data_IF_115617662776
#
_entry.id   IF_115617662776
#
_cell.length_a   1.000
_cell.length_b   1.000
_cell.length_c   1.000
_cell.angle_alpha   90.00
_cell.angle_beta   90.00
_cell.angle_gamma   90.00
#
_symmetry.space_group_name_H-M   'P 1'
#
loop_
_entity.id
_entity.type
_entity.pdbx_description
1 polymer ?
#
# COMPACT_ATOMS: atom_id res chain seq x y z
N UNK A 1 14.05 6.59 -9.53
CA UNK A 1 12.86 6.63 -9.85
C UNK A 1 11.65 7.08 -8.85
N UNK A 2 10.62 7.59 -10.16
CA UNK A 2 9.59 8.48 -8.92
C UNK A 2 8.22 7.65 -9.60
N UNK A 3 7.40 7.05 -8.78
CA UNK A 3 6.03 6.82 -9.16
C UNK A 3 5.08 7.85 -8.75
N UNK A 4 4.28 7.81 -9.04
CA UNK A 4 3.21 8.38 -8.53
C UNK A 4 1.44 7.98 -8.57
N UNK A 5 0.92 7.51 -6.70
CA UNK A 5 0.05 7.18 -6.99
C UNK A 5 -1.23 7.62 -7.71
N UNK A 6 -1.79 7.18 -8.37
CA UNK A 6 -3.59 7.26 -9.15
C UNK A 6 -4.48 7.16 -8.46
N UNK A 7 -4.66 5.71 -8.13
CA UNK A 7 -5.92 5.24 -7.74
C UNK A 7 -5.39 5.14 -6.47
N UNK A 8 -6.03 4.61 -5.36
CA UNK A 8 -6.33 3.48 -4.20
C UNK A 8 -7.57 2.84 -3.96
N UNK A 9 -8.20 1.91 -3.74
CA UNK A 9 -9.33 1.53 -3.73
C UNK A 9 -9.51 -0.13 -3.21
N UNK A 10 -10.55 -0.59 -2.27
CA UNK A 10 -10.97 -1.59 -2.21
C UNK A 10 -11.22 -2.75 -3.40
N UNK A 11 -10.77 -3.80 -3.33
CA UNK A 11 -11.05 -4.66 -4.26
C UNK A 11 -12.43 -5.19 -4.06
N UNK A 12 -13.37 -5.67 -4.71
CA UNK A 12 -14.90 -6.65 -3.72
C UNK A 12 -14.31 -7.82 -4.66
N UNK A 13 -14.04 -8.76 -4.01
CA UNK A 13 -13.42 -10.18 -4.21
C UNK A 13 -14.66 -11.54 -3.33
N UNK A 14 -15.29 -11.59 -4.58
CA UNK A 14 -16.23 -12.51 -3.64
C UNK A 14 -15.98 -13.92 -3.45
N UNK A 15 -14.86 -14.48 -4.10
CA UNK A 15 -13.73 -15.08 -4.16
C UNK A 15 -12.84 -15.64 -2.88
N UNK A 16 -12.48 -14.56 -2.13
CA UNK A 16 -11.66 -14.62 -1.71
C UNK A 16 -12.36 -14.26 0.16
N UNK A 17 -12.14 -14.85 1.47
CA UNK A 17 -12.51 -14.09 2.35
C UNK A 17 -11.19 -13.00 3.11
N UNK A 18 -10.58 -12.33 2.30
CA UNK A 18 -9.64 -11.69 3.00
C UNK A 18 -9.86 -10.73 2.18
N UNK A 19 -9.49 -8.93 2.68
CA UNK A 19 -10.08 -8.00 2.44
C UNK A 19 -8.74 -7.44 1.37
N UNK A 20 -8.97 -7.50 -0.08
CA UNK A 20 -8.38 -6.90 -0.81
C UNK A 20 -8.28 -5.59 -1.43
N UNK A 21 -6.77 -4.62 -1.97
CA UNK A 21 -6.51 -3.24 -1.57
C UNK A 21 -5.84 -3.98 -2.68
N UNK A 22 -6.24 -2.34 -4.15
CA UNK A 22 -5.58 -2.15 -5.21
C UNK A 22 -4.58 -0.45 -4.81
N UNK A 23 -3.31 -0.43 -4.97
CA UNK A 23 -2.94 0.78 -5.14
C UNK A 23 -2.55 0.73 -6.89
N UNK A 24 -2.79 1.84 -7.51
CA UNK A 24 -2.26 1.95 -9.07
C UNK A 24 -1.17 3.31 -9.03
N UNK A 25 -0.21 3.21 -9.56
CA UNK A 25 0.67 3.92 -9.32
C UNK A 25 1.13 4.51 -11.09
N UNK A 26 1.70 5.16 -11.60
CA UNK A 26 2.18 5.67 -12.83
C UNK A 26 3.65 6.00 -12.48
N UNK A 27 4.57 5.46 -13.30
CA UNK A 27 6.14 6.31 -13.86
C UNK A 27 5.91 7.33 -14.16
N UNK A 28 7.04 8.16 -12.87
CA UNK A 28 6.97 9.95 -13.75
C UNK A 28 8.10 9.74 -15.31
N UNK A 29 8.74 8.26 -15.29
CA UNK A 29 9.84 8.32 -16.50
C UNK A 29 8.97 8.12 -17.80
N UNK A 30 8.64 7.34 -17.67
CA UNK A 30 7.63 6.62 -19.28
C UNK A 30 6.03 6.48 -19.03
N UNK A 31 5.31 6.80 -18.00
CA UNK A 31 3.88 6.60 -17.94
C UNK A 31 3.58 5.72 -17.66
N UNK A 32 4.44 3.93 -17.72
CA UNK A 32 3.89 2.93 -17.42
C UNK A 32 3.19 2.58 -16.16
N UNK A 33 2.27 1.54 -16.00
CA UNK A 33 1.20 1.38 -14.83
C UNK A 33 1.61 0.01 -14.20
N UNK A 34 1.90 0.42 -12.48
CA UNK A 34 2.29 -0.58 -11.72
C UNK A 34 1.15 -0.50 -10.77
N UNK A 35 1.13 -2.12 -9.95
CA UNK A 35 -0.17 -2.21 -9.58
C UNK A 35 0.55 -2.51 -8.58
N UNK A 36 0.22 -2.62 -7.21
CA UNK A 36 0.24 -2.92 -5.50
C UNK A 36 -1.07 -3.06 -5.60
N UNK A 37 -1.02 -4.93 -4.74
CA UNK A 37 -2.51 -5.92 -4.15
C UNK A 37 -1.74 -5.85 -3.28
N UNK A 38 -2.90 -5.22 -1.93
CA UNK A 38 -2.62 -5.98 -0.80
C UNK A 38 -3.62 -6.68 -0.05
N UNK A 39 -2.81 -8.00 0.29
CA UNK A 39 -4.02 -9.18 0.82
C UNK A 39 -4.19 -8.89 2.71
N UNK A 40 -5.00 -9.21 3.03
CA UNK A 40 -5.53 -8.61 5.00
C UNK A 40 -6.11 -9.98 5.27
N UNK A 41 -5.86 -10.43 5.77
CA UNK A 41 -6.36 -11.58 6.19
C UNK A 41 -7.69 -11.60 7.30
N UNK A 42 -6.97 -11.17 8.35
CA UNK A 42 -7.52 -10.52 9.77
C UNK A 42 -7.41 -9.58 10.56
N UNK A 43 -5.90 -8.72 10.37
CA UNK A 43 -5.87 -7.62 10.83
C UNK A 43 -6.36 -6.31 10.89
N UNK A 44 -7.66 -6.33 9.19
CA UNK A 44 -7.90 -5.03 8.66
C UNK A 44 -8.74 -4.71 9.88
N UNK A 45 -9.79 -5.01 11.07
CA UNK A 45 -11.22 -4.85 11.51
C UNK A 45 -10.17 -3.59 12.86
N UNK A 46 -9.60 -5.15 13.39
CA UNK A 46 -8.50 -4.38 14.26
C UNK A 46 -7.67 -3.35 14.65
N UNK A 47 -7.53 -3.25 13.36
CA UNK A 47 -6.29 -2.04 13.03
C UNK A 47 -7.39 -1.13 12.90
N UNK A 48 -8.14 -0.90 12.02
CA UNK A 48 -9.76 0.07 12.23
C UNK A 48 -9.93 0.70 13.54
N UNK A 49 -10.30 -0.60 14.70
CA UNK A 49 -10.83 -0.19 15.67
C UNK A 49 -9.56 0.14 16.76
N UNK A 50 -8.86 0.07 16.82
CA UNK A 50 -7.76 -0.12 17.63
C UNK A 50 -6.94 1.75 17.26
N UNK A 51 -7.19 2.07 16.23
CA UNK A 51 -6.69 3.94 15.41
C UNK A 51 -7.61 4.66 15.52
N UNK A 52 -8.99 3.91 15.56
CA UNK A 52 -10.17 4.53 15.21
C UNK A 52 -10.03 4.90 13.71
N UNK A 53 -9.88 4.29 12.73
CA UNK A 53 -9.77 4.70 10.98
C UNK A 53 -11.30 4.62 10.88
N UNK A 54 -11.11 5.63 9.40
CA UNK A 54 -12.45 5.06 8.85
C UNK A 54 -11.69 4.37 7.50
N UNK A 55 -12.46 3.79 6.30
CA UNK A 55 -11.91 3.12 5.13
C UNK A 55 -10.85 4.18 4.60
N UNK A 56 -10.84 5.38 4.45
CA UNK A 56 -10.22 5.95 3.74
C UNK A 56 -9.17 6.41 4.47
N UNK A 57 -8.74 6.30 5.68
CA UNK A 57 -7.75 6.72 6.45
C UNK A 57 -6.73 5.42 6.92
N UNK A 58 -7.77 4.01 6.50
CA UNK A 58 -7.27 2.54 6.51
C UNK A 58 -6.55 2.77 4.79
N UNK A 59 -6.55 3.01 4.08
CA UNK A 59 -6.16 3.35 2.50
C UNK A 59 -4.78 3.81 3.03
N UNK A 60 -5.16 5.14 3.43
CA UNK A 60 -3.70 5.69 4.18
C UNK A 60 -2.57 4.78 4.66
N UNK A 61 -3.02 4.35 5.81
CA UNK A 61 -2.42 3.46 7.04
C UNK A 61 -1.75 2.43 6.35
N UNK A 62 -2.24 1.78 5.17
CA UNK A 62 -2.29 0.17 4.82
C UNK A 62 -0.77 0.39 3.68
N UNK A 63 -1.18 1.92 3.25
CA UNK A 63 0.32 1.61 2.41
C UNK A 63 1.71 2.43 3.04
N UNK A 64 1.10 3.27 3.77
CA UNK A 64 2.41 3.72 4.82
C UNK A 64 3.31 2.51 5.44
N UNK A 65 2.31 1.54 5.61
CA UNK A 65 2.92 -0.12 6.65
C UNK A 65 3.83 -0.31 5.38
N UNK A 66 3.43 -0.75 4.30
CA UNK A 66 3.84 -1.31 3.44
C UNK A 66 5.56 -0.77 1.65
N UNK A 67 5.17 0.87 2.68
CA UNK A 67 6.05 1.93 1.87
C UNK A 67 7.59 1.53 1.98
N UNK A 68 7.81 1.44 3.05
CA UNK A 68 9.30 0.75 2.99
C UNK A 68 9.62 -0.68 2.59
N UNK A 69 8.89 -1.50 2.44
CA UNK A 69 9.38 -2.61 1.75
C UNK A 69 8.89 -2.40 -0.22
N UNK A 70 7.79 -1.51 -0.35
CA UNK A 70 7.83 -1.21 -1.51
C UNK A 70 9.05 -0.33 -2.13
N UNK A 71 9.80 0.90 -1.10
CA UNK A 71 10.78 1.58 -1.90
C UNK A 71 12.37 0.48 -1.67
N UNK A 72 12.38 -0.71 -1.08
CA UNK A 72 13.35 -1.68 -1.18
C UNK A 72 13.27 -2.16 -2.05
N UNK A 73 12.27 -3.02 -2.65
CA UNK A 73 11.63 -4.28 -3.68
C UNK A 73 12.00 -3.30 -4.98
N UNK A 74 11.33 -2.12 -4.83
CA UNK A 74 11.35 -1.16 -6.59
C UNK A 74 10.53 -1.21 -7.67
N UNK A 75 9.16 -2.19 -7.04
CA UNK A 75 8.39 -2.00 -8.28
C UNK A 75 8.83 -2.72 -9.61
N UNK A 76 10.04 -4.07 -9.10
CA UNK A 76 10.39 -4.65 -10.00
C UNK A 76 9.65 -5.99 -11.11
N UNK A 77 8.58 -5.64 -11.17
CA UNK A 77 7.05 -5.83 -11.71
C UNK A 77 5.87 -5.23 -11.62
N UNK A 78 5.14 -5.13 -12.78
CA UNK A 78 4.22 -4.40 -13.24
C UNK A 78 2.63 -4.82 -12.13
N UNK A 79 2.73 -5.67 -11.65
CA UNK A 79 2.19 -6.28 -10.85
C UNK A 79 2.82 -6.34 -8.99
N UNK A 80 2.79 -6.35 -8.06
CA UNK A 80 3.41 -6.28 -6.91
C UNK A 80 2.10 -7.17 -5.90
N UNK A 81 2.25 -7.68 -5.92
CA UNK A 81 1.26 -8.37 -4.73
C UNK A 81 1.73 -8.54 -3.20
N UNK A 82 1.53 -8.06 -1.83
CA UNK A 82 1.59 -7.86 -0.78
C UNK A 82 0.74 -8.90 0.45
N UNK A 83 1.31 -9.22 1.25
CA UNK A 83 0.59 -10.34 1.84
C UNK A 83 0.29 -9.70 3.57
N UNK A 84 -0.48 -8.68 4.29
CA UNK A 84 -0.05 -8.51 5.61
C UNK A 84 -0.70 -9.98 6.42
N UNK A 85 0.02 -10.65 6.87
CA UNK A 85 -0.17 -11.99 8.09
C UNK A 85 -1.08 -11.42 9.23
N UNK A 86 -1.57 -12.41 9.95
CA UNK A 86 -2.01 -11.56 11.45
C UNK A 86 -0.74 -11.76 12.11
N UNK A 87 0.24 -12.20 11.75
CA UNK A 87 1.36 -11.89 13.08
C UNK A 87 2.10 -10.52 12.60
N UNK A 88 1.64 -9.72 11.50
CA UNK A 88 2.44 -8.35 11.32
C UNK A 88 2.18 -7.35 12.82
N UNK A 89 3.60 -7.01 13.14
CA UNK A 89 4.08 -6.28 14.08
C UNK A 89 3.95 -4.60 13.61
N UNK A 90 2.95 -3.95 13.98
CA UNK A 90 3.08 -2.48 13.80
C UNK A 90 4.37 -1.77 14.05
N UNK A 91 5.32 -1.21 13.17
CA UNK A 91 6.60 -0.17 13.62
C UNK A 91 6.31 1.00 14.27
N UNK A 92 7.25 0.63 15.45
CA UNK A 92 6.79 1.51 16.84
C UNK A 92 7.18 3.15 15.93
N UNK A 93 6.41 4.22 16.47
CA UNK A 93 6.29 5.81 15.88
C UNK A 93 5.75 5.73 14.45
N UNK A 94 4.55 5.15 13.77
CA UNK A 94 3.80 5.06 12.98
C UNK A 94 2.50 6.38 13.12
N UNK A 95 2.59 6.96 12.43
CA UNK A 95 1.57 8.07 12.17
C UNK A 95 1.21 8.36 10.99
N UNK A 96 -0.27 8.06 10.64
CA UNK A 96 -1.43 7.93 9.48
C UNK A 96 -1.94 9.51 9.50
N UNK A 97 -1.67 10.49 10.21
CA UNK A 97 -2.36 11.75 10.06
C UNK A 97 -1.71 12.66 8.97
N UNK A 98 -0.62 12.54 8.67
CA UNK A 98 0.28 13.69 7.32
C UNK A 98 -0.22 12.91 5.80
N UNK A 99 -0.68 11.51 5.77
CA UNK A 99 -0.74 11.19 4.21
C UNK A 99 -2.05 11.90 3.28
N UNK A 100 -1.71 12.31 2.16
CA UNK A 100 -2.95 12.75 0.94
C UNK A 100 -2.48 11.74 0.22
N UNK A 101 -3.04 11.25 -0.57
CA UNK A 101 -2.97 10.02 -1.37
C UNK A 101 -3.20 10.93 -2.28
N UNK A 102 -3.83 12.33 -2.62
CA UNK A 102 -3.74 12.54 -4.22
C UNK A 102 -3.19 13.40 -4.75
N UNK A 103 -1.89 13.40 -3.76
CA UNK A 103 -0.12 13.97 -4.46
C UNK A 103 0.88 12.90 -3.52
N UNK A 104 0.40 11.78 -3.55
CA UNK A 104 1.40 11.05 -3.23
C UNK A 104 2.70 9.90 -3.93
N UNK A 105 3.80 10.33 -3.69
CA UNK A 105 4.91 9.90 -4.51
C UNK A 105 5.89 9.10 -4.06
N UNK A 106 6.00 8.08 -4.58
CA UNK A 106 7.30 7.19 -4.01
C UNK A 106 8.78 7.44 -4.85
N UNK A 107 9.69 7.48 -4.23
CA UNK A 107 11.14 7.36 -4.34
C UNK A 107 11.62 6.30 -4.30
N UNK A 108 12.01 5.67 -5.33
CA UNK A 108 12.47 4.00 -5.26
C UNK A 108 14.08 4.73 -5.92
N UNK A 109 14.91 4.33 -4.72
CA UNK A 109 15.88 4.24 -5.47
C UNK A 109 16.71 2.98 -6.29
N UNK A 110 17.23 3.64 -7.83
CA UNK A 110 17.55 1.78 -8.49
C UNK A 110 18.55 1.15 -7.56
N UNK A 111 17.94 -0.05 -7.17
CA UNK A 111 19.33 -1.13 -6.88
C UNK A 111 20.23 -1.16 -7.40
N UNK A 112 21.39 -0.54 -6.93
CA UNK A 112 22.32 -0.84 -7.15
C UNK A 112 22.76 -2.40 -7.25
N UNK A 113 22.01 -3.02 -8.47
CA UNK A 113 22.37 -4.39 -8.70
C UNK A 113 24.16 -4.67 -8.73
#
# INVERSE_FOLDING_TARGET
MIYRLTSAQYLNSSSVDEIVLCYQFLSSYDGSKYLVWIQITELFDEWKELFGLDDNAMLKFLLKTIEPDLIRSGFKYRLTTYKIPSSFELKAGFKYEDYNLNNYELHVSPNRG
#
